data_IF_463400621546
#
_entry.id   IF_463400621546
#
_cell.length_a   1.000
_cell.length_b   1.000
_cell.length_c   1.000
_cell.angle_alpha   90.00
_cell.angle_beta   90.00
_cell.angle_gamma   90.00
#
_symmetry.space_group_name_H-M   'P 1'
#
loop_
_entity.id
_entity.type
_entity.pdbx_description
1 polymer ?
#
# COMPACT_ATOMS: atom_id res chain seq x y z
N UNK A 1 56.06 39.61 -8.55
CA UNK A 1 54.50 40.27 -8.16
C UNK A 1 53.55 39.70 -8.76
N UNK A 2 53.05 38.68 -8.14
CA UNK A 2 52.29 38.19 -6.29
C UNK A 2 51.15 39.38 -6.75
N UNK A 3 49.59 38.70 -6.70
CA UNK A 3 48.93 38.87 -5.08
C UNK A 3 47.49 39.30 -5.47
N UNK A 4 46.18 39.08 -5.61
CA UNK A 4 45.15 39.41 -5.08
C UNK A 4 43.63 40.06 -5.78
N UNK A 5 43.22 39.38 -6.40
CA UNK A 5 41.93 39.01 -7.06
C UNK A 5 41.29 37.85 -7.03
N UNK A 6 41.35 37.06 -5.87
CA UNK A 6 40.30 36.24 -5.38
C UNK A 6 39.84 35.74 -3.84
N UNK A 7 38.77 36.20 -3.41
CA UNK A 7 38.12 36.66 -2.27
C UNK A 7 37.41 37.33 -2.08
N UNK A 8 36.14 37.29 -2.09
CA UNK A 8 34.71 38.12 -1.47
C UNK A 8 33.53 37.55 -2.00
N UNK A 9 33.42 36.87 -2.95
CA UNK A 9 32.08 35.86 -3.57
C UNK A 9 32.11 34.49 -2.30
N UNK A 10 31.51 35.01 -0.76
CA UNK A 10 31.48 33.37 -0.56
C UNK A 10 31.21 34.06 0.73
N UNK A 11 30.54 35.04 1.13
CA UNK A 11 29.76 35.70 2.32
C UNK A 11 28.57 36.13 2.14
N UNK A 12 27.90 36.01 1.45
CA UNK A 12 26.54 36.12 1.50
C UNK A 12 25.32 35.16 1.30
N UNK A 13 25.62 34.06 1.69
CA UNK A 13 24.74 33.12 1.34
C UNK A 13 24.22 32.53 2.64
N UNK A 14 24.28 32.89 3.43
CA UNK A 14 24.45 32.16 5.18
C UNK A 14 23.54 33.10 6.32
N UNK A 15 22.89 33.80 5.62
CA UNK A 15 21.72 34.46 6.76
C UNK A 15 20.39 34.71 6.50
N UNK A 16 20.01 33.66 6.20
CA UNK A 16 18.59 34.01 5.71
C UNK A 16 17.72 32.32 6.83
N UNK A 17 17.95 31.52 7.19
CA UNK A 17 17.84 30.45 7.96
C UNK A 17 17.37 30.55 9.22
N UNK A 18 17.47 31.24 9.78
CA UNK A 18 17.18 31.90 11.27
C UNK A 18 15.88 32.02 12.20
N UNK A 19 14.93 32.43 11.01
CA UNK A 19 13.75 32.93 11.64
C UNK A 19 12.75 32.50 10.92
N UNK A 20 12.26 31.38 12.01
CA UNK A 20 11.17 30.82 11.46
C UNK A 20 10.59 29.08 11.79
N UNK A 21 10.68 29.10 13.56
CA UNK A 21 10.54 28.12 13.94
C UNK A 21 10.40 28.46 15.74
N UNK A 22 9.53 29.39 15.84
CA UNK A 22 9.07 30.02 17.32
C UNK A 22 7.36 29.50 17.23
N UNK A 23 6.71 29.01 18.23
CA UNK A 23 5.24 28.29 17.94
C UNK A 23 4.88 27.13 16.63
N UNK A 24 5.45 26.31 17.36
CA UNK A 24 5.04 24.75 16.97
C UNK A 24 4.31 24.34 18.62
N UNK A 25 4.24 24.84 19.32
CA UNK A 25 3.53 24.32 20.24
C UNK A 25 1.87 24.49 19.77
N UNK A 26 1.76 23.01 19.28
CA UNK A 26 0.14 22.25 18.94
C UNK A 26 -0.18 21.66 20.12
N UNK A 27 -0.64 22.26 20.90
CA UNK A 27 -1.31 21.31 21.91
C UNK A 27 -2.68 21.95 20.88
N UNK A 28 -2.92 20.94 19.76
CA UNK A 28 -3.90 20.33 19.25
C UNK A 28 -4.25 19.49 20.47
N UNK A 29 -5.29 19.35 21.07
CA UNK A 29 -5.66 18.79 21.77
C UNK A 29 -5.73 16.86 20.84
N UNK A 30 -5.72 16.22 21.16
CA UNK A 30 -5.37 14.98 20.38
C UNK A 30 -6.95 14.80 19.83
N UNK A 31 -6.55 14.33 18.43
CA UNK A 31 -7.93 14.64 17.59
C UNK A 31 -8.92 13.37 18.50
N UNK A 32 -9.92 14.33 18.59
CA UNK A 32 -11.30 13.47 19.54
C UNK A 32 -11.77 12.08 18.73
N UNK A 33 -11.15 11.50 19.27
CA UNK A 33 -12.17 9.87 18.61
C UNK A 33 -13.40 10.27 18.24
N UNK A 34 -13.50 10.46 17.20
CA UNK A 34 -15.14 10.66 17.00
C UNK A 34 -15.66 9.14 16.67
N UNK A 35 -14.74 8.29 16.73
CA UNK A 35 -15.14 7.01 16.25
C UNK A 35 -16.16 6.22 17.27
N UNK A 36 -17.74 6.45 16.70
CA UNK A 36 -18.33 6.12 17.95
C UNK A 36 -17.95 4.34 18.43
N UNK A 37 -18.11 3.90 19.50
CA UNK A 37 -17.72 2.18 19.62
C UNK A 37 -18.61 1.54 18.78
N UNK A 38 -18.04 0.34 18.07
CA UNK A 38 -18.02 -0.19 17.61
C UNK A 38 -19.21 -0.86 18.28
N UNK A 39 -19.87 -1.20 19.21
CA UNK A 39 -20.98 -2.01 19.54
C UNK A 39 -22.30 -0.72 19.38
N UNK A 40 -21.66 0.11 19.52
CA UNK A 40 -22.67 1.51 19.52
C UNK A 40 -23.66 1.35 17.83
N UNK A 41 -22.39 1.60 16.98
CA UNK A 41 -22.38 1.18 15.35
C UNK A 41 -23.16 0.05 15.25
N UNK A 42 -22.59 -1.34 15.93
CA UNK A 42 -23.27 -2.47 15.31
C UNK A 42 -25.11 -2.29 15.91
N UNK A 43 -25.41 -2.01 17.17
CA UNK A 43 -26.77 -1.76 17.55
C UNK A 43 -27.40 -1.21 16.63
N UNK A 44 -26.90 0.42 16.51
CA UNK A 44 -27.28 0.84 15.28
C UNK A 44 -28.01 0.44 14.10
N UNK A 45 -27.29 -0.35 13.53
CA UNK A 45 -27.43 -1.38 12.47
C UNK A 45 -28.60 -2.31 12.52
N UNK A 46 -28.28 -3.24 13.29
CA UNK A 46 -29.12 -4.02 14.09
C UNK A 46 -30.92 -3.26 13.79
N UNK A 47 -30.76 -1.58 14.74
CA UNK A 47 -32.25 -1.35 14.99
C UNK A 47 -33.09 -0.59 13.62
N UNK A 48 -31.42 0.01 12.45
CA UNK A 48 -31.93 0.35 11.49
C UNK A 48 -32.54 -0.69 10.49
N UNK A 49 -32.61 -2.45 10.88
CA UNK A 49 -32.54 -3.03 9.68
C UNK A 49 -31.75 -3.26 8.02
N UNK A 50 -30.85 -2.29 8.44
CA UNK A 50 -30.24 -2.08 6.74
C UNK A 50 -29.09 -3.75 6.68
N UNK A 51 -29.71 -4.43 5.94
CA UNK A 51 -28.90 -5.49 5.66
C UNK A 51 -27.27 -4.92 5.13
N UNK A 52 -26.54 -4.64 5.33
CA UNK A 52 -25.02 -4.52 5.08
C UNK A 52 -24.37 -5.49 3.72
N UNK A 53 -24.50 -6.78 4.65
CA UNK A 53 -24.13 -7.73 3.60
C UNK A 53 -24.94 -7.78 1.95
N UNK A 54 -26.22 -7.58 2.36
CA UNK A 54 -26.87 -7.46 0.84
C UNK A 54 -26.75 -6.05 0.10
N UNK A 55 -26.61 -5.39 0.84
CA UNK A 55 -26.02 -4.31 -0.39
C UNK A 55 -25.14 -3.61 -0.99
N UNK A 56 -23.92 -4.62 -0.01
CA UNK A 56 -22.67 -5.36 -0.25
C UNK A 56 -22.91 -5.94 -1.91
N UNK A 57 -23.07 -7.02 -1.82
CA UNK A 57 -23.83 -7.78 -2.53
C UNK A 57 -24.47 -7.44 -4.31
N UNK A 58 -25.67 -6.34 -3.43
CA UNK A 58 -26.14 -5.66 -4.42
C UNK A 58 -25.45 -4.53 -5.14
N UNK A 59 -24.51 -3.85 -4.60
CA UNK A 59 -23.60 -3.13 -5.38
C UNK A 59 -22.17 -4.06 -5.89
N UNK A 60 -22.09 -5.13 -5.48
CA UNK A 60 -21.28 -5.94 -6.32
C UNK A 60 -22.07 -6.22 -7.82
N UNK A 61 -23.04 -6.65 -7.88
CA UNK A 61 -23.64 -7.44 -8.60
C UNK A 61 -24.34 -5.91 -9.99
N UNK A 62 -24.23 -5.05 -9.12
CA UNK A 62 -24.49 -3.46 -10.28
C UNK A 62 -23.60 -3.40 -10.95
N UNK A 63 -22.03 -3.40 -10.01
CA UNK A 63 -20.65 -3.15 -10.25
C UNK A 63 -20.28 -4.26 -11.93
N UNK A 64 -20.90 -5.61 -11.50
CA UNK A 64 -20.76 -6.62 -12.38
C UNK A 64 -21.48 -5.93 -13.97
N UNK A 65 -22.65 -5.89 -13.48
CA UNK A 65 -23.84 -5.70 -15.05
C UNK A 65 -23.19 -4.35 -15.19
N UNK A 66 -22.91 -3.24 -15.07
CA UNK A 66 -22.46 -2.41 -15.20
C UNK A 66 -21.22 -2.31 -16.30
N UNK A 67 -20.37 -3.55 -15.57
CA UNK A 67 -18.85 -3.80 -16.71
C UNK A 67 -19.48 -4.36 -18.50
N UNK A 68 -20.35 -5.33 -17.93
CA UNK A 68 -21.37 -6.15 -18.75
C UNK A 68 -21.54 -5.63 -19.62
N UNK A 69 -22.39 -4.50 -19.40
CA UNK A 69 -22.96 -3.17 -20.17
C UNK A 69 -21.93 -2.34 -21.62
N UNK A 70 -20.96 -1.81 -20.27
CA UNK A 70 -19.69 -1.83 -21.13
C UNK A 70 -18.77 -2.26 -22.44
N UNK A 71 -19.03 -3.67 -22.28
CA UNK A 71 -18.71 -4.71 -23.11
C UNK A 71 -19.51 -4.69 -23.95
N UNK A 72 -21.27 -4.88 -23.82
CA UNK A 72 -21.81 -4.58 -24.72
C UNK A 72 -21.70 -3.12 -25.62
N UNK A 73 -22.03 -2.33 -25.13
CA UNK A 73 -21.54 -0.70 -26.05
C UNK A 73 -20.72 -0.90 -26.73
N UNK A 74 -19.27 -1.16 -26.34
CA UNK A 74 -18.17 -1.69 -26.93
C UNK A 74 -18.36 -2.41 -28.47
N UNK A 75 -18.89 -3.44 -28.30
CA UNK A 75 -18.89 -4.23 -29.69
C UNK A 75 -20.37 -3.43 -30.55
N UNK A 76 -21.40 -3.17 -29.82
CA UNK A 76 -22.65 -2.06 -30.62
C UNK A 76 -21.83 -1.39 -31.44
N UNK A 77 -20.86 -0.46 -31.09
CA UNK A 77 -20.53 0.87 -31.70
C UNK A 77 -18.98 0.25 -32.86
N UNK A 78 -18.54 -0.97 -32.20
CA UNK A 78 -17.96 -1.85 -33.63
C UNK A 78 -18.24 -1.95 -34.58
N UNK A 79 -19.97 -2.93 -34.10
CA UNK A 79 -20.47 -3.02 -35.69
C UNK A 79 -21.34 -1.80 -36.33
N UNK A 80 -21.44 -0.92 -35.81
CA UNK A 80 -21.96 0.04 -36.26
C UNK A 80 -20.69 0.66 -37.03
N UNK A 81 -19.45 0.56 -36.54
CA UNK A 81 -18.02 1.31 -37.54
C UNK A 81 -17.91 2.12 -36.52
N UNK A 82 -18.07 2.98 -35.49
CA UNK A 82 -18.02 3.82 -34.66
C UNK A 82 -16.80 3.24 -33.78
N UNK A 83 -15.71 3.65 -33.74
CA UNK A 83 -14.73 3.20 -33.26
C UNK A 83 -14.29 4.64 -32.39
N UNK A 84 -14.73 5.28 -32.30
CA UNK A 84 -14.36 6.74 -31.02
C UNK A 84 -15.15 6.17 -30.19
N UNK A 85 -16.60 5.51 -30.43
CA UNK A 85 -17.50 5.56 -29.31
C UNK A 85 -16.91 4.09 -28.07
N UNK A 86 -16.59 3.53 -29.35
CA UNK A 86 -15.88 1.68 -29.04
C UNK A 86 -14.80 2.00 -28.16
N UNK A 87 -13.97 2.79 -28.50
CA UNK A 87 -12.56 3.43 -27.48
C UNK A 87 -13.17 3.89 -26.15
N UNK A 88 -14.58 4.89 -26.07
CA UNK A 88 -14.70 5.94 -24.87
C UNK A 88 -14.75 4.58 -23.77
N UNK A 89 -15.93 3.89 -24.40
CA UNK A 89 -16.74 2.56 -23.43
C UNK A 89 -15.56 1.59 -22.98
N UNK A 90 -14.46 1.19 -24.12
CA UNK A 90 -13.20 0.07 -23.47
C UNK A 90 -12.50 0.82 -22.58
N UNK A 91 -12.31 2.83 -22.70
CA UNK A 91 -11.75 3.33 -21.33
C UNK A 91 -12.32 3.45 -20.03
N UNK A 92 -13.36 3.29 -20.27
CA UNK A 92 -14.51 3.61 -19.18
C UNK A 92 -14.46 2.23 -18.42
N UNK A 93 -14.51 1.24 -19.01
CA UNK A 93 -14.20 -0.09 -18.67
C UNK A 93 -13.15 -0.23 -17.69
N UNK A 94 -11.90 -0.28 -18.58
CA UNK A 94 -10.56 -0.11 -18.01
C UNK A 94 -10.17 0.54 -16.23
N UNK A 95 -11.03 1.81 -16.70
CA UNK A 95 -10.57 2.41 -15.57
C UNK A 95 -12.01 2.12 -14.35
N UNK A 96 -13.14 1.42 -14.38
CA UNK A 96 -14.04 0.94 -13.93
C UNK A 96 -13.57 -0.46 -13.35
N UNK A 97 -12.85 -1.33 -13.90
CA UNK A 97 -11.98 -2.82 -14.09
C UNK A 97 -10.97 -2.22 -12.94
N UNK A 98 -10.10 -1.28 -12.78
CA UNK A 98 -9.07 -0.85 -12.37
C UNK A 98 -9.38 -0.01 -10.89
N UNK A 99 -10.92 0.21 -10.36
CA UNK A 99 -11.01 0.62 -8.88
C UNK A 99 -10.56 -0.35 -7.99
N UNK A 100 -10.27 -0.84 -7.25
CA UNK A 100 -10.17 -1.62 -6.04
C UNK A 100 -11.20 -1.93 -5.44
N UNK A 101 -11.72 -3.02 -6.08
CA UNK A 101 -12.47 -3.80 -4.98
C UNK A 101 -12.21 -4.04 -3.52
N UNK A 102 -12.56 -2.96 -2.95
CA UNK A 102 -12.33 -3.43 -1.73
C UNK A 102 -12.39 -4.75 -0.45
N UNK A 103 -11.60 -5.94 0.34
CA UNK A 103 -11.81 -6.75 0.60
C UNK A 103 -13.09 -7.01 1.54
N UNK A 104 -13.73 -5.93 2.14
CA UNK A 104 -15.15 -6.54 2.64
C UNK A 104 -16.18 -6.58 1.72
N UNK A 105 -15.63 -6.47 0.35
CA UNK A 105 -16.96 -6.28 -0.70
C UNK A 105 -16.62 -7.51 -1.39
N UNK A 106 -15.50 -8.98 -1.27
CA UNK A 106 -15.13 -9.72 -1.85
C UNK A 106 -16.30 -11.12 -0.52
N UNK A 107 -17.10 -11.75 -1.75
CA UNK A 107 -17.98 -12.54 -1.21
C UNK A 107 -16.71 -13.87 -0.09
N UNK A 108 -15.56 -14.13 -0.02
CA UNK A 108 -14.76 -14.77 0.86
C UNK A 108 -13.13 -14.03 0.35
N UNK A 109 -12.73 -13.57 1.71
CA UNK A 109 -11.15 -13.09 1.61
C UNK A 109 -10.50 -14.19 0.72
N UNK A 110 -9.77 -14.39 -0.60
CA UNK A 110 -8.82 -15.02 -0.82
C UNK A 110 -8.26 -16.11 0.00
N UNK A 111 -8.12 -15.12 1.02
CA UNK A 111 -6.63 -15.61 2.42
C UNK A 111 -7.50 -16.99 3.52
N UNK A 112 -8.99 -16.96 3.46
CA UNK A 112 -10.29 -18.03 4.16
C UNK A 112 -10.11 -19.18 3.20
N UNK A 113 -10.02 -19.70 1.97
CA UNK A 113 -10.46 -20.82 1.77
C UNK A 113 -9.58 -22.04 1.24
N UNK A 114 -7.78 -21.20 1.82
CA UNK A 114 -6.68 -22.53 1.97
C UNK A 114 -6.58 -23.12 2.96
N UNK A 115 -7.49 -24.43 3.25
CA UNK A 115 -7.27 -25.27 4.53
C UNK A 115 -5.97 -26.20 4.19
N UNK A 116 -5.61 -25.77 2.88
CA UNK A 116 -4.75 -26.78 2.59
C UNK A 116 -2.94 -26.74 2.39
N UNK A 117 -2.07 -27.28 3.04
CA UNK A 117 -1.24 -27.38 3.75
C UNK A 117 -0.37 -27.78 1.83
N UNK A 118 1.11 -26.80 2.23
CA UNK A 118 1.45 -26.92 1.31
C UNK A 118 2.37 -28.23 0.53
N UNK A 119 1.86 -29.30 -0.56
CA UNK A 119 2.28 -30.33 -0.88
C UNK A 119 3.11 -30.55 -1.70
N UNK A 120 3.44 -30.07 -2.61
CA UNK A 120 4.08 -30.80 -4.05
C UNK A 120 4.82 -29.04 -4.57
N UNK A 121 5.96 -29.02 -5.07
CA UNK A 121 6.69 -28.12 -6.24
C UNK A 121 5.37 -28.32 -7.61
N UNK A 122 5.43 -27.45 -7.61
CA UNK A 122 5.15 -27.04 -8.95
C UNK A 122 5.13 -26.02 -10.18
N UNK A 123 5.75 -26.91 -10.98
CA UNK A 123 6.51 -25.79 -11.85
C UNK A 123 5.98 -24.41 -12.27
N UNK A 124 4.58 -24.54 -12.63
CA UNK A 124 3.59 -23.36 -13.27
C UNK A 124 3.70 -22.04 -12.03
N UNK A 125 3.91 -22.60 -10.80
CA UNK A 125 3.80 -21.91 -9.47
C UNK A 125 5.07 -21.68 -9.33
N UNK A 126 6.11 -22.21 -9.33
CA UNK A 126 7.80 -21.91 -9.32
C UNK A 126 7.62 -20.78 -10.40
N UNK A 127 7.57 -21.10 -11.42
CA UNK A 127 7.57 -19.68 -12.57
C UNK A 127 6.81 -18.17 -12.35
N UNK A 128 5.45 -18.65 -11.46
CA UNK A 128 4.90 -16.98 -11.53
C UNK A 128 5.89 -17.00 -10.09
N UNK A 129 5.89 -17.75 -9.21
CA UNK A 129 6.81 -16.69 -7.73
C UNK A 129 8.11 -16.12 -8.55
N UNK A 130 8.82 -16.89 -9.13
CA UNK A 130 10.05 -16.33 -9.49
C UNK A 130 9.83 -14.89 -10.35
N UNK A 131 9.00 -14.55 -10.98
CA UNK A 131 8.36 -13.71 -12.04
C UNK A 131 7.69 -12.71 -11.14
N UNK A 132 7.53 -13.07 -9.81
CA UNK A 132 6.99 -12.02 -8.76
C UNK A 132 7.98 -11.23 -8.13
N UNK A 133 8.73 -12.19 -7.68
CA UNK A 133 10.35 -11.92 -7.35
C UNK A 133 11.28 -11.46 -7.55
N UNK A 134 11.32 -11.50 -9.15
CA UNK A 134 12.19 -10.37 -9.42
C UNK A 134 11.82 -8.96 -9.95
N UNK A 135 10.46 -8.86 -9.69
CA UNK A 135 9.88 -7.49 -9.77
C UNK A 135 10.10 -7.07 -8.63
N UNK A 136 9.70 -7.82 -7.54
CA UNK A 136 9.95 -7.25 -6.13
C UNK A 136 11.58 -6.93 -5.74
N UNK A 137 12.41 -7.33 -6.41
CA UNK A 137 13.96 -7.18 -5.91
C UNK A 137 14.56 -6.45 -6.85
N UNK A 138 13.93 -6.08 -8.00
CA UNK A 138 14.31 -4.76 -8.79
C UNK A 138 14.00 -3.78 -8.12
N UNK A 139 13.20 -3.66 -7.23
CA UNK A 139 12.51 -1.90 -6.15
C UNK A 139 13.40 -1.99 -4.66
N UNK A 140 13.35 -3.52 -4.18
CA UNK A 140 14.27 -4.34 -2.99
C UNK A 140 15.79 -3.37 -2.79
N UNK A 141 16.27 -3.16 -1.86
CA UNK A 141 17.40 -2.38 -1.21
C UNK A 141 18.07 -1.57 -1.70
N UNK A 142 17.17 -0.92 -2.22
CA UNK A 142 17.32 0.97 -2.83
C UNK A 142 16.45 2.03 -1.97
N UNK A 143 17.61 2.32 -0.91
CA UNK A 143 16.75 2.96 0.31
C UNK A 143 15.79 4.56 -0.60
N UNK A 144 16.50 5.04 -1.59
CA UNK A 144 15.65 6.36 -2.11
C UNK A 144 14.27 5.42 -3.37
N UNK A 145 14.23 4.86 -3.66
CA UNK A 145 13.23 4.29 -4.29
C UNK A 145 12.67 3.88 -4.16
N UNK A 146 12.08 3.47 -2.80
CA UNK A 146 10.72 2.94 -2.02
C UNK A 146 9.51 4.50 -2.53
N UNK A 147 10.44 5.07 -2.43
CA UNK A 147 9.34 6.18 -2.29
C UNK A 147 9.16 6.85 -3.91
N UNK A 148 8.97 5.92 -4.79
CA UNK A 148 8.76 6.84 -6.04
C UNK A 148 7.80 5.95 -6.43
N UNK A 149 6.79 6.68 -7.43
CA UNK A 149 6.21 5.90 -7.83
C UNK A 149 6.03 5.06 -8.65
N UNK A 150 7.42 4.94 -9.40
CA UNK A 150 7.52 3.85 -10.57
C UNK A 150 7.95 2.71 -9.61
N UNK A 151 8.80 2.52 -8.10
CA UNK A 151 8.57 1.40 -7.22
C UNK A 151 7.24 0.91 -6.74
N UNK A 152 6.68 1.67 -6.53
CA UNK A 152 5.05 1.28 -6.08
C UNK A 152 4.08 0.55 -6.52
N UNK A 153 4.39 1.26 -8.25
CA UNK A 153 3.86 0.38 -9.11
C UNK A 153 4.74 -1.26 -9.69
N UNK A 154 5.77 -1.15 -10.08
CA UNK A 154 6.59 -2.48 -9.96
C UNK A 154 6.01 -3.39 -8.46
N UNK A 155 5.95 -3.14 -7.07
CA UNK A 155 5.29 -3.74 -6.08
C UNK A 155 4.24 -4.11 -5.96
N UNK A 156 3.17 -3.40 -6.98
CA UNK A 156 1.59 -3.59 -7.27
C UNK A 156 1.80 -4.90 -8.22
N UNK A 157 2.85 -4.87 -9.01
CA UNK A 157 2.46 -5.71 -10.21
C UNK A 157 3.42 -7.36 -9.65
N UNK A 158 4.47 -7.13 -8.66
CA UNK A 158 4.85 -8.26 -8.19
C UNK A 158 3.56 -9.10 -7.23
N UNK A 159 3.01 -8.10 -6.41
CA UNK A 159 1.83 -8.21 -5.42
C UNK A 159 0.41 -9.16 -6.24
N UNK A 160 0.16 -8.44 -7.45
CA UNK A 160 -0.81 -8.95 -8.29
C UNK A 160 -0.24 -10.63 -9.19
N UNK A 161 1.00 -10.50 -8.67
CA UNK A 161 1.46 -11.97 -9.18
C UNK A 161 1.38 -13.23 -8.30
N UNK A 162 1.82 -12.49 -7.10
CA UNK A 162 1.96 -13.46 -5.78
C UNK A 162 0.12 -13.99 -5.24
N UNK A 163 -0.62 -12.75 -5.36
CA UNK A 163 -2.11 -12.77 -5.23
C UNK A 163 -2.18 -13.90 -6.06
N UNK A 164 -2.46 -14.39 -7.36
CA UNK A 164 -2.34 -14.75 -8.33
C UNK A 164 -1.75 -16.70 -7.94
N UNK A 165 -0.95 -16.32 -7.71
CA UNK A 165 0.01 -17.77 -7.11
C UNK A 165 -0.91 -18.59 -6.13
N UNK A 166 -1.04 -17.72 -4.90
CA UNK A 166 -2.28 -17.85 -4.23
C UNK A 166 -3.70 -18.34 -3.86
N UNK A 167 -4.26 -18.01 -5.60
CA UNK A 167 -5.20 -18.48 -5.80
C UNK A 167 -5.68 -19.47 -6.97
N UNK A 168 -4.73 -19.52 -7.33
CA UNK A 168 -4.17 -20.74 -8.73
C UNK A 168 -3.65 -21.80 -8.13
N UNK A 169 -2.70 -21.99 -7.32
CA UNK A 169 -1.74 -22.88 -6.71
C UNK A 169 -1.89 -23.23 -5.67
N UNK A 170 -3.33 -23.10 -4.64
CA UNK A 170 -3.13 -23.17 -2.83
C UNK A 170 -2.32 -24.70 -2.73
N UNK A 171 -1.99 -25.57 -3.30
CA UNK A 171 -1.05 -26.70 -3.32
C UNK A 171 0.55 -26.66 -2.94
N UNK A 172 0.87 -25.66 -3.98
CA UNK A 172 2.02 -25.44 -4.14
C UNK A 172 3.18 -25.02 -2.96
N UNK A 173 4.26 -25.70 -2.97
CA UNK A 173 5.29 -25.45 -1.40
C UNK A 173 5.97 -23.75 -1.57
N UNK A 174 5.27 -22.95 -2.48
CA UNK A 174 5.31 -21.24 -2.18
C UNK A 174 4.41 -20.61 -1.84
N UNK A 175 3.48 -21.43 -1.30
CA UNK A 175 1.95 -20.24 -0.94
C UNK A 175 2.49 -19.32 0.50
N UNK A 176 3.32 -20.42 1.32
CA UNK A 176 3.84 -19.84 2.42
C UNK A 176 4.68 -18.36 2.38
N UNK A 177 5.77 -19.06 1.61
CA UNK A 177 6.62 -17.75 0.56
C UNK A 177 6.08 -16.46 0.17
N UNK A 178 4.65 -16.65 -1.05
CA UNK A 178 3.91 -15.83 -1.38
C UNK A 178 3.24 -14.90 -0.57
N UNK A 179 2.73 -15.53 -0.03
CA UNK A 179 1.66 -14.96 1.69
C UNK A 179 2.56 -13.81 2.48
N UNK A 180 4.01 -14.71 2.67
CA UNK A 180 5.09 -13.49 3.41
C UNK A 180 5.41 -12.15 2.33
N UNK A 181 5.69 -12.28 1.04
CA UNK A 181 5.76 -11.33 0.43
C UNK A 181 4.71 -10.37 -0.18
N UNK A 182 3.56 -11.38 0.06
CA UNK A 182 2.73 -9.78 -0.05
C UNK A 182 2.46 -9.05 1.51
N UNK A 183 2.97 -9.61 2.39
CA UNK A 183 2.95 -8.82 3.51
C UNK A 183 4.48 -7.86 4.13
N UNK A 184 5.18 -8.25 2.90
CA UNK A 184 6.53 -7.31 3.01
C UNK A 184 5.64 -5.69 2.34
N UNK A 185 5.17 -6.46 0.96
CA UNK A 185 4.85 -5.35 -0.17
C UNK A 185 3.90 -4.29 0.62
N UNK A 186 2.98 -4.63 0.91
CA UNK A 186 1.89 -3.74 2.03
C UNK A 186 2.81 -2.90 2.93
N UNK A 187 3.73 -3.75 3.80
CA UNK A 187 4.21 -2.87 5.04
C UNK A 187 5.27 -1.93 4.27
N UNK A 188 6.00 -2.45 3.15
CA UNK A 188 6.92 -1.43 3.30
C UNK A 188 6.51 -0.79 1.64
N UNK A 189 5.98 -0.94 0.45
CA UNK A 189 5.99 0.05 -0.66
C UNK A 189 4.11 0.77 -0.75
N UNK A 190 3.36 0.00 -0.12
CA UNK A 190 2.31 1.15 -0.50
C UNK A 190 1.14 1.19 1.10
N UNK A 191 2.44 1.65 1.86
CA UNK A 191 2.18 2.59 3.05
C UNK A 191 1.02 4.08 2.98
N UNK A 192 1.81 4.75 1.72
CA UNK A 192 1.68 6.16 1.73
C UNK A 192 0.04 6.26 0.70
N UNK A 193 -0.53 5.38 0.00
CA UNK A 193 -1.62 5.28 -0.73
C UNK A 193 -2.42 4.58 -0.18
N UNK A 194 -2.31 3.92 0.99
CA UNK A 194 -3.12 2.72 1.33
C UNK A 194 -2.40 2.30 2.23
N UNK A 195 -2.42 2.51 3.11
CA UNK A 195 -1.88 2.16 5.18
C UNK A 195 -3.07 0.66 5.17
N UNK A 196 -2.55 -0.19 4.59
CA UNK A 196 -3.35 -1.33 4.79
C UNK A 196 -2.19 -2.09 5.81
N UNK A 197 -2.01 -1.71 7.12
CA UNK A 197 -1.20 -2.26 7.99
C UNK A 197 -1.98 -3.61 8.58
N UNK A 198 -3.38 -4.01 8.54
CA UNK A 198 -4.30 -4.59 8.24
C UNK A 198 -3.98 -6.14 7.86
N UNK A 199 -3.87 -5.89 6.41
CA UNK A 199 -3.65 -6.89 5.37
C UNK A 199 -2.16 -7.18 5.60
N UNK A 200 -1.18 -6.29 5.96
CA UNK A 200 0.44 -6.90 5.98
C UNK A 200 -0.02 -7.59 7.19
N UNK A 201 -0.15 -7.42 8.60
CA UNK A 201 -0.69 -8.26 9.46
C UNK A 201 -1.49 -9.92 8.43
N UNK A 202 -2.33 -9.82 8.02
CA UNK A 202 -3.18 -11.11 7.86
C UNK A 202 -2.31 -12.09 6.62
N UNK A 203 -1.44 -11.24 5.88
CA UNK A 203 -0.40 -11.88 5.09
C UNK A 203 0.34 -12.57 5.99
N UNK A 204 0.93 -11.78 7.22
CA UNK A 204 2.15 -12.16 7.95
C UNK A 204 1.14 -13.57 8.81
N UNK A 205 0.27 -13.51 9.15
CA UNK A 205 -0.58 -14.74 9.83
C UNK A 205 -0.76 -15.58 9.12
N UNK A 206 -1.23 -15.62 7.87
CA UNK A 206 -1.58 -16.45 7.00
C UNK A 206 -0.27 -17.62 6.55
N UNK A 207 0.77 -16.89 6.48
CA UNK A 207 2.28 -16.87 6.11
C UNK A 207 2.60 -18.82 7.02
N UNK A 208 2.54 -18.57 8.23
CA UNK A 208 2.97 -19.37 9.54
C UNK A 208 1.94 -20.35 9.16
N UNK A 209 0.26 -20.04 9.17
CA UNK A 209 -0.80 -20.88 8.74
C UNK A 209 -0.18 -22.09 7.74
N UNK A 210 -0.10 -21.62 7.07
CA UNK A 210 0.15 -21.98 5.66
C UNK A 210 1.11 -23.26 6.11
N UNK A 211 2.48 -22.83 6.55
CA UNK A 211 3.76 -23.56 6.78
C UNK A 211 4.48 -22.82 8.42
N UNK A 212 3.78 -23.53 9.63
CA UNK A 212 4.23 -23.23 10.94
C UNK A 212 5.89 -23.14 11.10
N UNK A 213 7.04 -24.29 10.11
CA UNK A 213 7.82 -24.16 9.89
C UNK A 213 8.66 -23.26 8.55
N UNK A 214 7.75 -22.23 8.12
CA UNK A 214 8.53 -21.04 6.77
C UNK A 214 9.80 -21.02 7.37
N UNK A 215 10.54 -20.66 6.57
CA UNK A 215 11.53 -19.76 6.70
C UNK A 215 11.83 -18.68 6.80
N UNK A 216 10.58 -18.08 6.65
CA UNK A 216 10.92 -16.49 6.77
C UNK A 216 10.33 -16.17 8.13
N UNK A 217 10.62 -14.99 8.96
CA UNK A 217 10.33 -14.07 9.73
C UNK A 217 9.14 -13.64 10.06
N UNK A 218 7.55 -14.23 9.40
CA UNK A 218 6.24 -13.89 9.42
C UNK A 218 5.82 -13.78 10.98
N UNK A 219 6.22 -14.12 12.05
CA UNK A 219 5.54 -14.03 12.90
C UNK A 219 6.22 -12.68 13.48
N UNK A 220 7.84 -11.80 13.56
CA UNK A 220 8.48 -11.26 13.96
C UNK A 220 8.00 -10.29 13.22
N UNK A 221 7.87 -10.32 11.54
CA UNK A 221 7.16 -8.66 11.16
C UNK A 221 6.45 -8.53 11.27
N UNK A 222 5.56 -9.57 11.91
CA UNK A 222 4.13 -9.04 12.00
C UNK A 222 3.81 -8.24 13.87
N UNK A 223 4.57 -8.72 14.65
CA UNK A 223 5.15 -8.33 16.24
C UNK A 223 5.53 -6.71 15.81
N UNK A 224 6.12 -6.84 14.97
CA UNK A 224 6.51 -5.35 14.48
C UNK A 224 5.79 -4.18 14.19
N UNK A 225 4.69 -5.03 13.03
CA UNK A 225 3.47 -4.06 12.62
C UNK A 225 2.91 -3.54 13.60
N UNK A 226 2.46 -4.23 14.20
CA UNK A 226 1.44 -4.25 15.93
C UNK A 226 1.92 -3.33 16.98
N UNK A 227 3.60 -3.17 16.98
CA UNK A 227 4.17 -2.58 17.79
C UNK A 227 4.36 -1.40 17.30
N UNK A 228 4.99 -1.16 16.01
CA UNK A 228 5.35 0.36 15.42
C UNK A 228 4.45 1.24 14.75
N UNK A 229 3.59 0.45 14.17
CA UNK A 229 2.94 1.25 13.64
C UNK A 229 0.98 1.19 13.73
N UNK A 230 0.88 0.24 14.50
CA UNK A 230 -1.03 -0.10 15.26
C UNK A 230 -0.92 0.49 16.52
N UNK A 231 0.86 0.62 16.89
CA UNK A 231 0.90 1.16 18.57
C UNK A 231 -0.27 -0.42 19.77
N UNK A 232 -0.16 -1.34 19.39
CA UNK A 232 -0.79 -2.57 19.84
C UNK A 232 -0.04 -3.15 20.71
N UNK A 233 0.29 -2.28 21.55
CA UNK A 233 1.54 -2.87 22.68
C UNK A 233 1.02 -4.74 22.89
N UNK A 234 -0.55 -4.75 23.79
CA UNK A 234 -0.80 -6.29 24.04
C UNK A 234 -0.65 -7.36 22.89
N UNK A 235 -1.30 -6.61 21.53
CA UNK A 235 -0.62 -8.23 20.49
C UNK A 235 0.54 -8.14 20.36
N UNK A 236 1.19 -7.10 20.40
CA UNK A 236 3.34 -7.32 19.46
C UNK A 236 3.35 -7.84 21.21
N UNK A 237 3.13 -8.08 22.14
CA UNK A 237 4.05 -9.03 23.20
C UNK A 237 3.79 -10.22 23.36
N UNK A 238 2.37 -10.59 22.70
CA UNK A 238 1.93 -12.11 22.35
C UNK A 238 2.54 -12.55 21.46
N UNK A 239 3.08 -11.59 19.79
CA UNK A 239 3.45 -11.98 18.81
C UNK A 239 5.35 -12.14 19.07
N UNK A 240 5.49 -11.02 19.96
CA UNK A 240 6.92 -11.33 20.17
C UNK A 240 7.58 -12.58 21.12
N UNK A 241 6.42 -13.31 22.36
CA UNK A 241 6.90 -14.04 23.12
C UNK A 241 6.43 -15.42 21.97
N UNK A 242 6.19 -15.27 20.80
CA UNK A 242 5.45 -16.43 20.03
C UNK A 242 6.45 -16.87 19.18
N UNK A 243 7.53 -15.35 18.63
CA UNK A 243 8.62 -15.69 18.25
C UNK A 243 10.19 -16.20 18.95
N UNK A 244 9.73 -16.14 20.31
CA UNK A 244 10.80 -17.00 21.65
C UNK A 244 10.66 -18.18 21.19
N UNK A 245 9.63 -18.86 20.86
CA UNK A 245 8.97 -20.01 21.48
C UNK A 245 8.85 -20.81 20.05
N UNK A 246 8.88 -20.25 18.70
CA UNK A 246 8.43 -20.70 17.15
C UNK A 246 9.99 -20.61 16.21
N UNK A 247 10.52 -19.42 16.25
CA UNK A 247 12.00 -18.69 15.46
C UNK A 247 12.69 -19.73 16.29
N UNK A 248 13.69 -19.97 14.88
CA UNK A 248 14.86 -20.46 15.44
C UNK A 248 15.89 -19.71 14.23
N UNK A 249 15.99 -20.01 13.37
CA UNK A 249 16.89 -19.36 12.01
C UNK A 249 17.10 -18.12 12.64
N UNK A 250 16.73 -17.34 13.02
CA UNK A 250 17.32 -15.76 13.09
C UNK A 250 17.43 -15.08 14.67
N UNK A 251 18.73 -15.46 14.49
CA UNK A 251 19.51 -15.17 16.58
C UNK A 251 19.58 -13.68 16.71
N UNK A 252 19.18 -12.62 15.47
CA UNK A 252 18.81 -10.99 15.47
C UNK A 252 17.42 -10.56 16.08
N UNK A 253 16.55 -11.54 15.31
CA UNK A 253 15.15 -11.56 15.74
C UNK A 253 14.97 -12.12 16.75
N UNK A 254 15.57 -13.05 17.56
CA UNK A 254 14.92 -13.18 18.63
C UNK A 254 15.60 -12.26 19.77
N UNK A 255 17.28 -11.91 19.83
CA UNK A 255 17.85 -10.96 20.55
C UNK A 255 16.56 -9.63 20.39
N UNK A 256 16.48 -9.33 19.46
CA UNK A 256 15.09 -8.20 19.65
C UNK A 256 13.61 -8.07 19.81
N UNK A 257 13.53 -9.28 19.94
CA UNK A 257 11.96 -9.57 20.68
C UNK A 257 12.21 -9.45 22.07
N UNK A 258 13.66 -10.73 22.70
CA UNK A 258 13.25 -10.72 24.09
C UNK A 258 13.66 -8.99 24.43
N UNK A 259 14.80 -8.03 24.03
CA UNK A 259 14.94 -6.48 24.50
C UNK A 259 12.82 -5.94 23.97
N UNK A 260 12.66 -6.36 23.42
CA UNK A 260 11.61 -5.42 23.15
C UNK A 260 10.67 -6.41 24.17
N UNK A 261 10.49 -7.24 24.53
CA UNK A 261 9.37 -7.64 25.87
C UNK A 261 9.48 -7.23 26.56
N UNK A 262 10.95 -6.94 27.54
CA UNK A 262 11.39 -6.22 28.81
C UNK A 262 11.26 -4.79 28.52
N UNK A 263 11.32 -4.33 27.36
CA UNK A 263 10.69 -2.77 27.40
C UNK A 263 9.34 -2.36 27.09
N UNK A 264 8.25 -3.20 26.63
CA UNK A 264 7.21 -3.59 27.06
C UNK A 264 6.34 -4.20 28.01
N UNK A 265 7.02 -4.71 28.80
CA UNK A 265 7.01 -5.08 29.94
C UNK A 265 7.33 -4.25 31.02
N UNK A 266 8.11 -3.27 31.09
CA UNK A 266 9.00 -2.48 31.81
C UNK A 266 7.70 -1.24 32.52
N UNK A 267 7.06 -1.16 33.30
CA UNK A 267 5.70 0.23 33.35
C UNK A 267 6.52 1.63 33.68
N UNK A 268 7.78 1.48 33.62
CA UNK A 268 8.84 2.97 33.57
C UNK A 268 8.90 3.11 32.08
N UNK A 269 9.55 2.07 30.98
CA UNK A 269 9.65 2.38 29.63
C UNK A 269 8.50 2.62 28.77
N UNK A 270 7.32 2.71 29.10
CA UNK A 270 6.18 3.18 28.46
C UNK A 270 6.15 4.69 28.55
N UNK A 271 6.66 5.27 27.24
CA UNK A 271 7.12 6.19 26.04
C UNK A 271 5.19 7.01 26.64
N UNK A 272 4.16 6.19 26.91
CA UNK A 272 2.99 6.76 27.13
C UNK A 272 2.51 7.55 28.86
N UNK A 273 3.87 6.98 29.52
CA UNK A 273 3.40 7.70 30.81
C UNK A 273 3.99 8.97 30.19
N UNK A 274 3.22 10.12 31.19
CA UNK A 274 3.70 11.53 30.96
C UNK A 274 4.98 11.35 31.90
N UNK A 275 5.98 12.04 31.05
CA UNK A 275 7.12 12.31 31.51
C UNK A 275 7.13 12.66 33.17
N UNK A 276 7.56 11.78 34.15
CA UNK A 276 7.18 13.00 35.17
C UNK A 276 8.06 14.30 35.29
N UNK A 277 6.82 15.28 35.44
CA UNK A 277 7.03 16.50 34.91
C UNK A 277 8.18 16.79 35.62
N UNK A 278 9.66 17.33 34.29
CA UNK A 278 10.45 17.44 34.73
C UNK A 278 11.04 18.50 35.99
N UNK A 279 11.34 18.08 37.08
CA UNK A 279 11.81 19.46 38.21
C UNK A 279 12.28 20.13 37.58
N UNK A 280 11.70 21.21 37.97
CA UNK A 280 12.38 21.99 36.95
C UNK A 280 13.59 22.77 37.53
N UNK A 281 14.79 22.60 36.55
CA UNK A 281 16.07 22.72 36.74
C UNK A 281 16.13 24.60 37.74
N UNK A 282 16.57 24.26 38.71
CA UNK A 282 16.96 25.23 39.72
C UNK A 282 17.30 26.75 39.06
N UNK A 283 17.48 26.92 38.14
CA UNK A 283 17.37 27.77 37.05
C UNK A 283 16.29 28.07 36.53
N UNK A 284 15.46 27.13 36.01
CA UNK A 284 14.05 27.87 35.40
C UNK A 284 13.12 28.18 36.32
N UNK A 285 13.34 27.79 37.19
CA UNK A 285 12.08 27.91 38.68
C UNK A 285 12.93 30.20 38.99
N UNK A 286 13.88 30.41 38.43
CA UNK A 286 14.67 31.82 38.48
C UNK A 286 14.10 32.31 37.29
N UNK A 287 14.27 31.82 36.37
CA UNK A 287 13.63 32.63 35.30
C UNK A 287 12.51 33.04 35.41
N UNK A 288 11.38 31.87 35.68
CA UNK A 288 10.01 32.47 35.54
C UNK A 288 9.36 33.29 36.88
N UNK A 289 10.15 32.78 37.96
CA UNK A 289 10.04 33.99 39.00
C UNK A 289 10.35 35.49 38.68
N UNK A 290 11.52 35.48 37.90
CA UNK A 290 11.93 36.69 37.42
C UNK A 290 10.87 36.91 36.39
N UNK A 291 10.69 36.83 35.35
CA UNK A 291 9.44 36.82 34.20
C UNK A 291 7.85 36.96 34.89
N UNK A 292 7.68 37.02 36.15
CA UNK A 292 6.45 36.83 36.76
C UNK A 292 6.96 38.46 37.74
N UNK A 293 7.48 38.56 37.87
CA UNK A 293 8.31 40.10 38.99
C UNK A 293 8.40 41.21 37.79
N UNK A 294 8.71 40.85 36.40
CA UNK A 294 8.54 41.78 35.54
C UNK A 294 7.88 42.55 34.86
N UNK A 295 6.17 41.66 35.24
CA UNK A 295 5.32 42.10 34.73
C UNK A 295 4.37 42.13 33.55
N UNK A 296 3.63 41.97 32.56
CA UNK A 296 3.15 41.74 31.60
C UNK A 296 3.85 42.89 30.67
N UNK A 297 4.72 42.61 30.28
CA UNK A 297 5.58 44.04 29.17
C UNK A 297 4.54 44.46 28.33
N UNK A 298 3.83 45.54 28.08
CA UNK A 298 2.70 46.87 27.42
C UNK A 298 2.93 45.83 26.11
N UNK A 299 2.12 45.48 25.73
CA UNK A 299 1.70 44.70 24.34
C UNK A 299 1.41 46.41 23.62
N UNK A 300 2.35 46.29 22.41
CA UNK A 300 2.29 48.04 21.69
C UNK A 300 0.77 47.32 21.29
N UNK A 301 0.37 49.11 21.50
CA UNK A 301 -0.62 49.19 20.65
C UNK A 301 -1.05 48.91 19.55
N UNK A 302 -2.27 48.00 18.71
CA UNK A 302 -2.15 47.80 17.20
C UNK A 302 -3.00 49.69 16.72
N UNK A 303 -1.78 49.46 15.88
CA UNK A 303 -1.72 50.72 14.90
C UNK A 303 -2.60 50.58 14.04
N UNK A 304 -4.40 51.48 14.49
CA UNK A 304 -5.00 50.82 13.42
C UNK A 304 -5.15 51.94 12.56
N UNK A 305 -4.82 51.20 10.88
CA UNK A 305 -4.98 51.95 10.06
C UNK A 305 -5.62 51.76 8.78
N UNK A 306 -6.52 50.46 8.78
CA UNK A 306 -7.53 50.13 7.39
C UNK A 306 -8.58 50.61 7.58
N UNK A 307 -9.02 51.58 7.40
CA UNK A 307 -10.22 52.29 6.60
C UNK A 307 -10.55 51.49 5.42
N UNK A 308 -11.82 51.60 5.27
CA UNK A 308 -12.97 50.87 3.85
C UNK A 308 -12.78 51.70 2.20
N UNK A 309 -13.00 50.80 1.64
CA UNK A 309 -13.17 51.63 0.17
C UNK A 309 -14.21 50.14 -0.20
N UNK A 310 -15.49 49.91 -0.02
CA UNK A 310 -15.96 49.44 -1.20
C UNK A 310 -16.33 49.96 -2.61
N UNK A 311 -16.88 49.21 -3.75
CA UNK A 311 -16.51 50.01 -4.87
C UNK A 311 -17.26 48.44 -5.85
N UNK A 312 -18.83 48.53 -5.56
CA UNK A 312 -19.50 48.39 -7.04
C UNK A 312 -19.71 47.86 -8.28
N UNK A 313 -20.63 47.42 -8.28
CA UNK A 313 -21.10 46.51 -9.61
C UNK A 313 -20.09 47.02 -10.98
N UNK A 314 -19.70 46.30 -12.11
CA UNK A 314 -20.07 46.61 -13.47
C UNK A 314 -20.19 45.31 -14.19
N UNK A 315 -20.96 45.06 -14.83
CA UNK A 315 -21.28 43.92 -15.52
C UNK A 315 -20.16 44.90 -16.98
N UNK A 316 -19.40 43.81 -17.71
CA UNK A 316 -18.73 43.84 -19.09
C UNK A 316 -18.85 42.76 -19.90
N UNK A 317 -19.93 42.89 -20.94
CA UNK A 317 -19.48 41.82 -22.15
C UNK A 317 -18.63 42.65 -23.19
N UNK A 318 -17.70 42.10 -23.31
CA UNK A 318 -16.94 42.63 -24.71
C UNK A 318 -16.58 41.04 -25.28
N UNK A 319 -17.71 40.54 -26.34
CA UNK A 319 -17.41 40.53 -28.18
C UNK A 319 -15.96 41.40 -28.63
N UNK A 320 -16.03 40.58 -29.63
CA UNK A 320 -14.31 41.07 -30.19
C UNK A 320 -13.50 39.61 -30.15
N UNK A 321 -12.48 38.87 -30.86
CA UNK A 321 -12.91 38.38 -32.16
C UNK A 321 -11.18 38.38 -32.38
N UNK A 322 -11.21 37.38 -33.05
CA UNK A 322 -10.22 37.32 -34.10
C UNK A 322 -8.66 37.32 -33.74
N UNK A 323 -8.36 35.82 -33.60
CA UNK A 323 -6.82 36.03 -33.69
C UNK A 323 -6.32 33.99 -34.30
N UNK A 324 -6.24 34.11 -35.66
CA UNK A 324 -5.43 33.28 -36.38
C UNK A 324 -4.35 33.41 -36.81
N UNK A 325 -3.59 32.06 -35.76
CA UNK A 325 -2.19 32.04 -35.90
C UNK A 325 -2.07 30.50 -36.32
N UNK A 326 -1.92 30.37 -37.48
CA UNK A 326 -1.05 28.82 -38.32
C UNK A 326 -0.03 28.78 -37.86
N UNK A 327 0.21 27.70 -36.85
CA UNK A 327 1.66 27.62 -36.23
C UNK A 327 1.76 26.42 -36.76
N UNK A 328 3.08 26.20 -37.59
CA UNK A 328 3.54 24.90 -37.93
C UNK A 328 2.79 23.54 -37.20
N UNK A 329 1.99 22.59 -38.07
CA UNK A 329 2.50 20.81 -37.55
C UNK A 329 3.38 20.47 -38.09
N UNK A 330 4.39 20.33 -37.44
CA UNK A 330 5.23 19.50 -37.74
C UNK A 330 4.94 17.96 -37.48
N UNK A 331 5.28 17.20 -39.17
CA UNK A 331 4.73 16.13 -39.14
C UNK A 331 5.31 14.80 -38.02
N UNK A 332 5.05 14.36 -36.90
CA UNK A 332 6.06 13.10 -36.62
C UNK A 332 6.64 12.70 -37.71
N UNK A 333 8.17 11.84 -37.53
CA UNK A 333 8.51 10.98 -38.26
C UNK A 333 7.70 9.99 -38.35
N UNK A 334 8.14 9.08 -39.55
CA UNK A 334 7.28 7.76 -39.44
C UNK A 334 8.38 6.78 -38.79
N UNK A 335 7.64 5.81 -38.53
CA UNK A 335 8.38 4.85 -37.29
C UNK A 335 8.96 4.25 -38.22
N UNK A 336 9.99 3.62 -37.44
CA UNK A 336 10.94 2.58 -38.29
C UNK A 336 10.51 1.26 -38.68
N UNK A 337 11.04 0.92 -39.66
CA UNK A 337 10.32 -0.25 -40.37
C UNK A 337 11.37 -0.94 -39.19
N UNK A 338 10.26 -2.20 -39.19
CA UNK A 338 10.37 -3.58 -38.38
C UNK A 338 11.43 -3.88 -39.30
N UNK A 339 11.68 -4.51 -39.02
CA UNK A 339 13.24 -5.74 -39.55
C UNK A 339 12.11 -7.07 -39.92
N UNK A 340 12.09 -7.17 -41.53
CA UNK A 340 11.03 -8.31 -42.10
C UNK A 340 12.41 -9.57 -41.34
N UNK A 341 11.07 -10.47 -40.19
CA UNK A 341 11.23 -11.98 -39.79
C UNK A 341 11.41 -12.69 -41.11
N UNK A 342 12.83 -13.04 -40.98
CA UNK A 342 13.62 -14.43 -41.82
C UNK A 342 12.42 -15.41 -41.73
N UNK A 343 11.96 -16.52 -42.71
CA UNK A 343 11.22 -17.69 -42.36
C UNK A 343 11.15 -18.37 -41.03
N UNK A 344 10.75 -18.99 -40.37
CA UNK A 344 10.86 -19.76 -39.23
C UNK A 344 10.83 -21.19 -40.48
N UNK A 345 12.01 -22.41 -39.42
CA UNK A 345 12.53 -23.67 -40.39
C UNK A 345 11.05 -24.36 -39.75
N UNK A 346 10.70 -24.80 -40.62
CA UNK A 346 9.40 -25.65 -39.95
C UNK A 346 10.63 -26.93 -39.66
N UNK A 347 10.10 -27.62 -38.81
CA UNK A 347 10.47 -28.51 -38.14
C UNK A 347 9.72 -29.65 -38.88
N UNK A 348 10.24 -31.16 -38.71
CA UNK A 348 8.81 -32.00 -38.69
C UNK A 348 8.24 -32.42 -38.37
N UNK A 349 6.78 -32.93 -38.51
CA UNK A 349 5.84 -33.62 -37.57
C UNK A 349 6.33 -34.82 -36.96
N UNK A 350 6.52 -35.34 -35.52
CA UNK A 350 6.54 -36.05 -35.00
C UNK A 350 5.93 -36.93 -34.90
N UNK A 351 4.99 -38.42 -35.32
CA UNK A 351 4.45 -38.98 -35.49
C UNK A 351 4.04 -39.33 -34.09
N UNK A 352 2.67 -39.54 -33.70
CA UNK A 352 2.36 -39.93 -32.68
C UNK A 352 2.38 -41.28 -32.69
N UNK A 353 2.87 -42.21 -32.23
CA UNK A 353 2.76 -43.79 -31.78
C UNK A 353 1.75 -43.80 -30.62
N UNK A 354 0.58 -44.74 -31.07
CA UNK A 354 -0.29 -44.89 -30.67
C UNK A 354 -0.51 -46.19 -29.84
N UNK A 355 0.31 -46.54 -28.18
CA UNK A 355 0.04 -47.41 -27.92
C UNK A 355 -1.35 -48.42 -27.81
N UNK A 356 -1.27 -49.59 -27.65
CA UNK A 356 -2.55 -49.95 -27.82
C UNK A 356 -3.11 -50.62 -25.85
N UNK A 357 -4.47 -50.49 -26.23
CA UNK A 357 -4.73 -50.93 -24.60
C UNK A 357 -4.48 -51.94 -24.10
N UNK A 358 -3.91 -52.12 -22.96
CA UNK A 358 -4.14 -53.36 -22.29
C UNK A 358 -5.23 -53.80 -21.35
N UNK A 359 -5.76 -55.16 -21.98
CA UNK A 359 -6.47 -56.26 -21.32
C UNK A 359 -6.18 -56.53 -20.37
N UNK A 360 -7.35 -56.89 -19.59
CA UNK A 360 -7.29 -58.22 -18.23
C UNK A 360 -6.68 -57.70 -17.00
N UNK A 361 -7.29 -57.36 -16.06
CA UNK A 361 -7.52 -57.88 -14.86
C UNK A 361 -8.35 -58.61 -14.30
N UNK A 362 -8.82 -59.99 -13.92
CA UNK A 362 -10.11 -60.62 -13.50
C UNK A 362 -9.94 -60.45 -11.94
N UNK A 363 -11.22 -59.89 -11.53
CA UNK A 363 -11.25 -60.23 -9.63
C UNK A 363 -10.92 -61.66 -9.52
N UNK A 364 -10.79 -61.74 -8.53
CA UNK A 364 -10.84 -63.00 -7.75
C UNK A 364 -12.44 -63.28 -6.70
N UNK A 365 -12.33 -64.65 -7.39
CA UNK A 365 -13.35 -65.15 -5.95
C UNK A 365 -12.82 -65.55 -4.42
N UNK A 366 -13.14 -65.03 -4.28
CA UNK A 366 -13.22 -65.46 -2.36
C UNK A 366 -14.18 -66.43 -2.30
N UNK A 367 -13.48 -68.13 -1.86
CA UNK A 367 -14.65 -68.79 -1.52
C UNK A 367 -13.56 -68.94 -0.33
N UNK A 368 -14.08 -68.88 1.04
CA UNK A 368 -13.95 -69.76 2.24
C UNK A 368 -14.41 -68.91 3.41
#
# INVERSE_FOLDING_TARGET
MRSSKRLHLAAAATLLCLGGCQDWNRRTPPPTDLSEPPDRVAKRLKETGVDMPGSVEDMLRARKAYLEQLRRLEKLYLEIGDVNRANWARRQRERTEAVEVYPYLSEKPTEASVEVAPESSILEADALFNQAKAKLDSVRGKPLLGFLDTSRERAREALALFQKLLREYPKSDKVDDAAFYCGEIYKEYLRKEDPDDELSIKYYQWAWELDPKTPHAARFQCAVVEDFRRHNRKRALELYNDVLLNETHNQSNLRFAASRIEQLTDEEGSHLRPRPEREPLAGELKADRERISAGPAAQPAPTGDEAASGSTESSRSTDSGRGTVEAGRSRPPPPPREPVASPIPTSPSSAIEISPPIEGVEPGRDDE
#
